data_IF_448210732205
#
_entry.id   IF_448210732205
#
_cell.length_a   1.000
_cell.length_b   1.000
_cell.length_c   1.000
_cell.angle_alpha   90.00
_cell.angle_beta   90.00
_cell.angle_gamma   90.00
#
_symmetry.space_group_name_H-M   'P 1'
#
loop_
_entity.id
_entity.type
_entity.pdbx_description
1 polymer ?
#
# COMPACT_ATOMS: atom_id res chain seq x y z
N UNK A 1 46.03 22.00 67.10
CA UNK A 1 45.03 21.65 66.74
C UNK A 1 44.62 22.73 65.58
N UNK A 2 44.70 22.03 64.58
CA UNK A 2 44.67 22.54 63.19
C UNK A 2 43.13 22.38 62.89
N UNK A 3 42.34 23.40 62.92
CA UNK A 3 41.23 23.57 62.24
C UNK A 3 41.23 23.21 60.65
N UNK A 4 40.42 22.40 59.94
CA UNK A 4 40.15 22.41 59.07
C UNK A 4 39.58 23.15 57.95
N UNK A 5 40.13 24.30 57.37
CA UNK A 5 40.19 25.42 56.38
C UNK A 5 38.65 24.95 55.26
N UNK A 6 37.44 24.87 55.80
CA UNK A 6 36.36 24.11 55.18
C UNK A 6 36.44 25.15 53.89
N UNK A 7 37.21 25.34 53.10
CA UNK A 7 36.58 26.72 51.86
C UNK A 7 37.10 25.36 50.75
N UNK A 8 35.74 25.53 50.11
CA UNK A 8 34.79 25.03 48.72
C UNK A 8 36.05 24.87 48.10
N UNK A 9 36.23 24.04 47.31
CA UNK A 9 37.20 23.66 45.89
C UNK A 9 36.63 24.85 44.71
N UNK A 10 37.11 24.94 44.16
CA UNK A 10 37.11 26.52 43.18
C UNK A 10 35.87 25.01 42.05
N UNK A 11 35.92 23.92 42.11
CA UNK A 11 34.89 23.04 41.20
C UNK A 11 33.59 22.80 42.13
N UNK A 12 34.02 22.55 43.08
CA UNK A 12 32.68 22.37 44.04
C UNK A 12 31.84 23.85 43.86
N UNK A 13 32.71 24.70 43.73
CA UNK A 13 31.98 26.06 44.01
C UNK A 13 31.24 26.34 42.58
N UNK A 14 31.85 26.04 41.51
CA UNK A 14 31.30 26.11 40.14
C UNK A 14 30.22 25.07 40.29
N UNK A 15 29.85 23.76 40.69
CA UNK A 15 29.28 22.98 40.60
C UNK A 15 27.78 23.03 41.56
N UNK A 16 27.98 24.04 42.37
CA UNK A 16 26.79 24.82 43.05
C UNK A 16 26.18 25.86 42.04
N UNK A 17 27.21 26.57 41.71
CA UNK A 17 26.19 27.49 40.68
C UNK A 17 25.68 27.25 39.52
N UNK A 18 25.94 26.32 38.86
CA UNK A 18 25.51 25.44 37.81
C UNK A 18 24.57 24.68 38.79
N UNK A 19 24.41 23.78 39.88
CA UNK A 19 22.89 23.06 40.16
C UNK A 19 22.10 24.63 40.50
N UNK A 20 22.17 25.44 40.87
CA UNK A 20 21.38 26.60 41.49
C UNK A 20 20.70 27.06 40.25
N UNK A 21 21.47 27.36 39.28
CA UNK A 21 20.92 27.80 38.05
C UNK A 21 20.40 26.54 37.10
N UNK A 22 20.47 25.51 36.85
CA UNK A 22 19.88 24.43 36.52
C UNK A 22 18.50 24.39 37.05
N UNK A 23 18.39 24.41 38.66
CA UNK A 23 17.06 24.28 39.63
C UNK A 23 16.21 25.58 39.08
N UNK A 24 16.77 26.83 39.01
CA UNK A 24 15.75 27.89 38.28
C UNK A 24 14.80 27.35 37.38
N UNK A 25 15.74 26.76 36.36
CA UNK A 25 15.53 26.51 34.66
C UNK A 25 14.62 25.33 35.21
N UNK A 26 14.52 24.72 35.74
CA UNK A 26 13.88 23.26 36.43
C UNK A 26 12.78 23.57 36.72
N UNK A 27 12.57 24.83 38.03
CA UNK A 27 10.89 25.07 38.37
C UNK A 27 9.98 25.57 37.40
N UNK A 28 11.00 26.46 36.32
CA UNK A 28 10.27 26.66 35.49
C UNK A 28 9.62 25.54 34.41
N UNK A 29 10.43 24.46 34.01
CA UNK A 29 10.10 23.03 33.09
C UNK A 29 8.91 22.80 33.72
N UNK A 30 9.06 22.10 35.69
CA UNK A 30 8.46 21.24 35.70
C UNK A 30 6.88 22.11 36.27
N UNK A 31 6.64 23.47 35.73
CA UNK A 31 5.50 24.28 35.65
C UNK A 31 5.22 24.19 34.48
N UNK A 32 5.87 24.33 33.24
CA UNK A 32 5.81 24.39 31.78
C UNK A 32 5.32 22.58 31.32
N UNK A 33 5.82 22.04 31.84
CA UNK A 33 6.01 20.56 31.19
C UNK A 33 4.65 19.80 31.47
N UNK A 34 3.75 19.87 32.12
CA UNK A 34 2.33 19.55 32.64
C UNK A 34 1.52 19.66 31.18
N UNK A 35 1.40 21.01 30.99
CA UNK A 35 1.01 21.70 29.61
C UNK A 35 1.26 21.74 28.33
N UNK A 36 3.11 21.46 28.39
CA UNK A 36 2.65 20.47 27.20
C UNK A 36 2.89 19.35 26.91
N UNK A 37 2.52 18.51 27.88
CA UNK A 37 2.21 17.04 27.45
C UNK A 37 0.64 16.71 27.34
N UNK A 38 0.00 17.91 28.31
CA UNK A 38 -1.39 18.03 27.74
C UNK A 38 -1.33 18.73 25.84
N UNK A 39 -0.66 18.79 25.68
CA UNK A 39 -0.34 19.36 24.01
C UNK A 39 -0.81 18.27 23.00
N UNK A 40 0.46 17.69 24.03
CA UNK A 40 0.91 16.43 22.71
C UNK A 40 0.15 15.55 23.00
N UNK A 41 -0.91 15.67 23.52
CA UNK A 41 -1.25 13.93 23.99
C UNK A 41 -2.85 14.69 23.70
N UNK A 42 -2.71 15.72 23.62
CA UNK A 42 -4.60 16.21 22.70
C UNK A 42 -4.37 16.41 20.98
N UNK A 43 -3.04 16.68 20.76
CA UNK A 43 -2.47 16.18 19.11
C UNK A 43 -2.76 14.84 18.87
N UNK A 44 -2.02 13.64 19.74
CA UNK A 44 -2.22 12.82 19.49
C UNK A 44 -3.76 12.26 19.45
N UNK A 45 -4.54 12.29 20.19
CA UNK A 45 -6.03 12.38 20.02
C UNK A 45 -6.70 12.40 19.19
N UNK A 46 -6.02 13.99 18.54
CA UNK A 46 -7.14 14.34 17.23
C UNK A 46 -6.79 13.70 16.07
N UNK A 47 -5.17 13.37 15.88
CA UNK A 47 -4.99 12.22 14.74
C UNK A 47 -5.51 11.28 15.11
N UNK A 48 -5.81 10.18 15.91
CA UNK A 48 -5.87 9.19 16.15
C UNK A 48 -7.84 9.02 15.97
N UNK A 49 -8.28 10.33 16.58
CA UNK A 49 -9.82 10.17 16.12
C UNK A 49 -10.38 10.47 14.67
N UNK A 50 -9.12 11.20 13.59
CA UNK A 50 -9.19 11.23 12.28
C UNK A 50 -9.23 10.00 11.71
N UNK A 51 -7.59 9.17 12.51
CA UNK A 51 -7.20 7.71 11.87
C UNK A 51 -8.01 6.95 12.09
N UNK A 52 -8.75 7.03 12.97
CA UNK A 52 -10.11 5.61 13.50
C UNK A 52 -11.13 5.98 12.77
N UNK A 53 -11.46 7.34 12.54
CA UNK A 53 -13.02 7.54 11.51
C UNK A 53 -13.15 7.53 10.25
N UNK A 54 -11.77 7.45 9.66
CA UNK A 54 -11.34 6.83 8.50
C UNK A 54 -11.24 5.56 8.14
N UNK A 55 -11.72 4.28 9.20
CA UNK A 55 -11.58 3.16 9.19
C UNK A 55 -12.91 2.81 9.32
N UNK A 56 -13.76 3.60 10.09
CA UNK A 56 -15.52 3.27 10.56
C UNK A 56 -16.39 3.72 9.51
N UNK A 57 -17.01 3.09 8.75
CA UNK A 57 -18.28 4.12 8.00
C UNK A 57 -19.06 4.82 9.12
N UNK A 58 -19.38 5.68 8.17
CA UNK A 58 -20.07 7.03 8.52
C UNK A 58 -21.29 7.11 9.20
N UNK A 59 -21.32 6.99 10.52
CA UNK A 59 -22.76 6.42 11.45
C UNK A 59 -22.68 6.83 12.63
N UNK A 60 -23.64 7.27 13.71
CA UNK A 60 -23.51 8.17 14.53
C UNK A 60 -22.70 7.27 15.84
N UNK A 61 -22.91 5.92 15.66
CA UNK A 61 -22.60 5.16 16.68
C UNK A 61 -20.87 4.79 16.85
N UNK A 62 -20.50 5.08 15.45
CA UNK A 62 -18.72 4.86 15.07
C UNK A 62 -18.23 6.05 15.17
N UNK A 63 -18.80 7.48 14.86
CA UNK A 63 -18.60 8.77 15.08
C UNK A 63 -18.56 8.64 16.61
N UNK A 64 -18.99 8.01 17.46
CA UNK A 64 -18.99 7.99 19.12
C UNK A 64 -17.66 7.12 19.66
N UNK A 65 -17.89 6.03 18.94
CA UNK A 65 -16.61 5.14 19.67
C UNK A 65 -15.35 5.77 18.85
N UNK A 66 -15.36 6.43 17.58
CA UNK A 66 -13.91 6.98 17.65
C UNK A 66 -13.66 8.19 18.43
N UNK A 67 -14.81 8.98 18.86
CA UNK A 67 -14.24 10.12 20.08
C UNK A 67 -13.73 9.63 21.19
N UNK A 68 -14.84 8.24 21.46
CA UNK A 68 -14.31 7.45 22.93
C UNK A 68 -12.80 7.15 22.83
N UNK A 69 -12.45 6.47 22.02
CA UNK A 69 -11.27 5.38 21.61
C UNK A 69 -10.02 6.73 21.90
N UNK A 70 -10.34 7.97 20.74
CA UNK A 70 -9.14 8.64 20.34
C UNK A 70 -9.39 9.86 22.39
N UNK A 71 -10.35 10.00 23.13
CA UNK A 71 -9.91 10.33 24.35
C UNK A 71 -9.33 9.35 25.56
N UNK A 72 -9.81 8.33 25.15
CA UNK A 72 -8.77 7.14 25.75
C UNK A 72 -7.50 7.06 25.72
N UNK A 73 -6.80 6.93 24.75
CA UNK A 73 -5.75 6.86 23.99
C UNK A 73 -5.11 8.06 24.50
N UNK A 74 -5.49 9.54 24.76
CA UNK A 74 -5.28 10.65 24.89
C UNK A 74 -5.07 10.97 26.52
N UNK A 75 -5.95 10.52 27.11
CA UNK A 75 -5.91 10.54 28.80
C UNK A 75 -5.04 9.77 28.54
N UNK A 76 -4.60 8.21 28.33
CA UNK A 76 -3.83 6.96 28.43
C UNK A 76 -2.38 7.73 28.26
N UNK A 77 -1.93 8.42 27.46
CA UNK A 77 -0.57 9.02 26.83
C UNK A 77 -0.51 9.94 27.96
N UNK A 78 -1.31 10.92 28.17
CA UNK A 78 -0.90 12.23 29.58
C UNK A 78 -0.78 11.73 30.50
N UNK A 79 -1.90 10.63 31.23
CA UNK A 79 -1.42 9.81 32.25
C UNK A 79 -0.51 9.33 32.64
N UNK A 80 0.50 8.20 31.53
CA UNK A 80 1.09 7.55 31.11
C UNK A 80 2.75 8.00 31.74
N UNK A 81 2.82 9.58 30.64
CA UNK A 81 3.48 10.12 30.90
C UNK A 81 3.67 11.39 32.13
N UNK A 82 2.84 11.79 32.84
CA UNK A 82 2.49 12.33 34.05
C UNK A 82 3.43 11.32 35.38
N UNK A 83 2.84 10.33 34.98
CA UNK A 83 3.50 9.10 36.05
C UNK A 83 4.86 9.20 35.89
N UNK A 84 5.47 8.80 34.95
CA UNK A 84 7.03 8.57 33.95
C UNK A 84 7.66 9.87 35.11
N UNK A 85 7.33 11.48 34.92
CA UNK A 85 7.50 12.27 35.39
C UNK A 85 7.99 12.33 36.71
N UNK A 86 6.74 11.95 37.28
CA UNK A 86 6.76 11.74 38.71
C UNK A 86 7.72 10.65 39.66
N UNK A 87 7.65 9.47 39.12
CA UNK A 87 8.27 8.42 39.12
C UNK A 87 9.42 7.88 39.19
N UNK A 88 10.53 8.71 37.82
CA UNK A 88 11.48 8.30 37.10
C UNK A 88 12.49 8.81 38.72
N UNK A 89 12.34 10.47 39.06
CA UNK A 89 13.23 11.21 39.87
C UNK A 89 13.35 10.80 41.57
N UNK A 90 11.98 9.78 41.48
CA UNK A 90 11.69 9.33 43.13
C UNK A 90 12.50 7.71 43.16
N UNK A 91 13.41 7.13 42.36
CA UNK A 91 13.96 5.77 42.51
C UNK A 91 14.95 6.47 42.69
N UNK A 92 15.37 5.72 43.98
CA UNK A 92 16.56 5.28 44.59
C UNK A 92 17.18 4.27 44.72
N UNK A 93 17.22 2.93 44.07
CA UNK A 93 17.48 2.05 43.48
C UNK A 93 17.83 1.35 42.15
N UNK A 94 19.09 0.79 42.17
CA UNK A 94 19.03 0.35 40.72
C UNK A 94 18.42 -0.79 40.23
N UNK A 95 17.61 -1.66 40.80
CA UNK A 95 16.42 -2.51 40.85
C UNK A 95 15.39 -1.60 40.46
N UNK A 96 14.83 -0.22 40.85
CA UNK A 96 13.29 0.33 40.58
C UNK A 96 13.75 1.24 39.40
N UNK A 97 15.01 1.14 39.21
CA UNK A 97 15.63 1.94 38.01
C UNK A 97 15.14 1.66 36.44
N UNK A 98 15.76 0.34 37.20
CA UNK A 98 15.93 -0.62 36.11
C UNK A 98 13.95 -1.48 35.44
N UNK A 99 13.57 -1.48 36.47
CA UNK A 99 12.12 -2.02 36.01
C UNK A 99 10.96 -1.02 35.79
N UNK A 100 11.89 0.55 36.26
CA UNK A 100 10.68 1.71 35.91
C UNK A 100 11.19 1.96 33.94
N UNK A 101 12.40 1.88 34.20
CA UNK A 101 13.02 2.20 32.14
C UNK A 101 11.91 1.13 31.66
N UNK A 102 12.04 -0.61 31.82
CA UNK A 102 11.37 -0.98 30.93
C UNK A 102 10.01 -1.32 31.21
N UNK A 103 9.47 -0.53 31.99
CA UNK A 103 7.67 -0.26 31.88
C UNK A 103 8.02 1.05 31.12
N UNK A 104 8.49 2.17 30.95
CA UNK A 104 8.79 3.02 30.14
C UNK A 104 8.83 2.72 28.89
N UNK A 105 9.74 1.64 28.63
CA UNK A 105 10.15 1.42 26.99
C UNK A 105 9.09 0.41 26.63
N UNK A 106 8.00 -0.50 27.35
CA UNK A 106 6.71 -1.63 27.00
C UNK A 106 5.81 0.14 26.67
N UNK A 107 5.58 0.95 27.63
CA UNK A 107 4.42 2.29 27.71
C UNK A 107 4.73 2.48 26.19
N UNK A 108 5.79 3.50 25.75
CA UNK A 108 6.73 3.97 24.35
C UNK A 108 5.65 2.78 23.57
N UNK A 109 6.29 1.43 23.68
CA UNK A 109 6.28 0.66 22.33
C UNK A 109 4.58 0.48 22.27
N UNK A 110 3.95 0.09 23.55
CA UNK A 110 2.24 0.38 23.06
C UNK A 110 1.67 1.22 22.84
N UNK A 111 2.23 2.41 22.79
CA UNK A 111 1.91 4.02 22.62
C UNK A 111 1.95 4.00 21.08
N UNK A 112 3.00 3.35 20.62
CA UNK A 112 3.52 3.77 19.15
C UNK A 112 2.83 3.31 17.93
N UNK A 113 2.78 2.11 18.62
CA UNK A 113 1.94 0.93 17.72
C UNK A 113 0.87 1.20 17.72
N UNK A 114 -0.18 1.39 18.45
CA UNK A 114 -1.41 2.08 18.51
C UNK A 114 -1.68 3.37 18.46
N UNK A 115 -0.90 4.01 18.04
CA UNK A 115 -1.17 5.53 17.89
C UNK A 115 -0.58 5.81 16.32
N UNK A 116 0.85 5.82 16.73
CA UNK A 116 1.30 5.69 15.50
C UNK A 116 0.84 5.51 13.94
N UNK A 117 0.22 4.53 13.60
CA UNK A 117 -0.19 3.78 12.32
C UNK A 117 -1.56 4.95 12.44
N UNK A 118 -2.41 4.98 13.33
CA UNK A 118 -3.80 5.87 13.12
C UNK A 118 -3.37 7.52 12.83
N UNK A 119 -2.45 7.90 13.58
CA UNK A 119 -1.54 9.31 13.11
C UNK A 119 -1.33 9.29 11.82
N UNK A 120 -0.47 8.34 11.20
CA UNK A 120 0.82 8.42 10.00
C UNK A 120 -1.08 8.40 8.91
N UNK A 121 -1.87 6.84 9.48
CA UNK A 121 -2.94 6.75 8.49
C UNK A 121 -4.03 8.63 8.03
N UNK A 122 -4.12 9.46 9.55
CA UNK A 122 -4.49 11.07 9.40
C UNK A 122 -3.67 12.06 8.79
N UNK A 123 -2.50 11.55 8.66
CA UNK A 123 -1.37 12.49 7.74
C UNK A 123 -1.40 12.43 6.41
N UNK A 124 -1.37 10.73 5.70
CA UNK A 124 -0.93 10.81 4.57
C UNK A 124 -1.98 9.53 3.95
N UNK A 125 -3.28 9.33 4.51
CA UNK A 125 -4.02 7.99 4.63
C UNK A 125 -5.01 8.14 2.67
N UNK A 126 -5.04 9.90 2.53
CA UNK A 126 -5.97 9.87 0.86
C UNK A 126 -4.96 10.02 0.06
N UNK A 127 -3.50 10.48 0.21
CA UNK A 127 -2.53 10.35 -0.58
C UNK A 127 -2.00 8.90 -0.73
N UNK A 128 -2.41 7.91 0.44
CA UNK A 128 -1.92 6.26 -0.05
C UNK A 128 -3.17 5.78 -0.85
N UNK A 129 -4.09 5.84 -0.42
CA UNK A 129 -5.79 5.38 -1.60
C UNK A 129 -4.89 5.79 -2.46
N UNK A 130 -5.32 7.33 -2.99
CA UNK A 130 -4.38 7.85 -4.49
C UNK A 130 -3.47 7.22 -5.03
N UNK A 131 -2.54 6.85 -4.54
CA UNK A 131 -1.71 5.96 -4.89
C UNK A 131 -1.68 4.38 -5.37
N UNK A 132 -2.70 3.68 -4.50
CA UNK A 132 -3.26 2.85 -4.98
C UNK A 132 -4.73 2.85 -6.19
N UNK A 133 -5.25 3.96 -6.56
CA UNK A 133 -5.93 4.17 -7.61
C UNK A 133 -5.30 4.11 -8.55
N UNK A 134 -3.82 5.15 -8.07
CA UNK A 134 -2.98 5.48 -9.49
C UNK A 134 -1.66 3.79 -10.40
N UNK A 135 -1.35 3.09 -9.23
CA UNK A 135 -1.29 1.61 -9.75
C UNK A 135 -2.15 0.56 -10.26
N UNK A 136 -3.58 0.78 -9.37
CA UNK A 136 -4.48 -0.16 -10.49
C UNK A 136 -4.92 0.65 -11.26
N UNK A 137 -4.81 1.71 -12.16
CA UNK A 137 -5.08 2.28 -13.55
C UNK A 137 -4.03 1.99 -14.17
N UNK A 138 -2.60 2.08 -13.69
CA UNK A 138 -1.32 1.53 -14.44
C UNK A 138 -2.11 0.33 -14.74
N UNK A 139 -2.22 -0.83 -13.69
CA UNK A 139 -2.47 -2.39 -14.36
C UNK A 139 -3.28 -2.44 -14.85
N UNK A 140 -5.11 -2.28 -14.88
CA UNK A 140 -5.43 -1.78 -15.97
C UNK A 140 -5.29 -1.48 -17.31
N UNK A 141 -4.47 -0.33 -17.39
CA UNK A 141 -4.11 -0.20 -18.59
C UNK A 141 -3.16 -0.86 -19.59
N UNK A 142 -1.93 -1.78 -18.69
CA UNK A 142 -1.38 -2.34 -18.93
C UNK A 142 -2.28 -3.84 -19.51
N UNK A 143 -3.19 -4.07 -18.64
CA UNK A 143 -3.79 -5.43 -19.26
C UNK A 143 -4.68 -4.98 -20.42
N UNK A 144 -5.29 -3.91 -20.61
CA UNK A 144 -5.97 -3.45 -22.12
C UNK A 144 -5.13 -3.44 -23.28
N UNK A 145 -3.74 -2.94 -23.17
CA UNK A 145 -3.01 -2.65 -23.93
C UNK A 145 -2.58 -4.33 -24.46
N UNK A 146 -2.13 -5.44 -23.43
CA UNK A 146 -2.27 -6.57 -23.99
C UNK A 146 -3.74 -6.94 -24.61
N UNK A 147 -4.58 -7.03 -23.95
CA UNK A 147 -5.40 -7.76 -24.59
C UNK A 147 -6.22 -7.25 -26.13
N UNK A 148 -6.01 -5.93 -26.17
CA UNK A 148 -5.77 -5.68 -27.71
C UNK A 148 -4.84 -5.80 -28.45
N UNK A 149 -3.28 -6.07 -28.23
CA UNK A 149 -2.90 -6.69 -28.58
C UNK A 149 -2.64 -7.85 -29.44
N UNK A 150 -3.60 -8.69 -28.07
CA UNK A 150 -3.98 -10.44 -28.67
C UNK A 150 -4.45 -10.07 -29.91
N UNK A 151 -5.90 -9.30 -29.46
CA UNK A 151 -7.03 -9.13 -30.37
C UNK A 151 -6.81 -8.33 -31.68
N UNK A 152 -5.79 -7.56 -31.93
CA UNK A 152 -4.71 -7.23 -33.33
C UNK A 152 -4.24 -8.39 -34.39
N UNK A 153 -3.58 -9.34 -32.84
CA UNK A 153 -2.62 -10.17 -33.47
C UNK A 153 -3.56 -11.59 -34.16
N UNK A 154 -4.83 -11.81 -33.63
CA UNK A 154 -6.15 -12.23 -34.42
C UNK A 154 -6.48 -11.44 -35.46
N UNK A 155 -6.35 -10.43 -35.48
CA UNK A 155 -6.78 -9.54 -36.97
C UNK A 155 -5.63 -9.77 -38.29
N UNK A 156 -4.27 -9.88 -37.72
CA UNK A 156 -3.38 -9.94 -38.70
C UNK A 156 -3.64 -11.58 -39.37
N UNK A 157 -4.16 -12.24 -38.53
CA UNK A 157 -4.59 -13.48 -39.56
C UNK A 157 -5.41 -13.38 -40.93
N UNK A 158 -6.11 -12.58 -41.41
CA UNK A 158 -6.77 -12.00 -42.22
C UNK A 158 -5.77 -12.15 -43.29
N UNK A 159 -4.70 -11.66 -43.51
CA UNK A 159 -3.98 -11.69 -44.44
C UNK A 159 -3.31 -12.93 -44.99
N UNK A 160 -3.19 -14.35 -43.45
CA UNK A 160 -2.82 -15.17 -44.44
C UNK A 160 -4.30 -16.40 -44.45
N UNK A 161 -4.79 -15.77 -44.05
CA UNK A 161 -6.23 -17.01 -45.07
C UNK A 161 -7.04 -16.29 -46.40
N UNK A 162 -6.49 -14.60 -46.50
CA UNK A 162 -6.71 -13.87 -48.02
C UNK A 162 -5.59 -14.98 -48.62
N UNK A 163 -4.55 -15.25 -48.81
CA UNK A 163 -3.42 -16.20 -49.13
C UNK A 163 -3.65 -16.76 -49.64
N UNK A 164 -4.14 -18.02 -49.12
CA UNK A 164 -4.53 -19.33 -48.91
C UNK A 164 -6.10 -19.30 -49.71
N UNK A 165 -6.90 -18.30 -49.72
CA UNK A 165 -8.25 -18.15 -50.33
C UNK A 165 -7.56 -18.12 -52.15
N UNK A 166 -6.57 -16.97 -51.89
CA UNK A 166 -6.52 -16.38 -53.20
C UNK A 166 -5.55 -17.54 -54.57
N UNK A 167 -5.09 -18.68 -53.03
CA UNK A 167 -3.97 -19.81 -53.77
C UNK A 167 -5.34 -20.61 -54.03
N UNK A 168 -6.27 -21.04 -53.57
CA UNK A 168 -7.12 -21.92 -54.14
C UNK A 168 -8.31 -21.26 -55.44
N UNK A 169 -8.60 -20.48 -55.36
CA UNK A 169 -9.32 -19.28 -55.91
C UNK A 169 -8.10 -19.80 -57.59
N UNK A 170 -6.82 -19.36 -57.88
CA UNK A 170 -6.17 -19.36 -58.65
C UNK A 170 -5.67 -20.91 -59.44
N UNK A 171 -5.85 -22.33 -58.04
CA UNK A 171 -6.05 -22.95 -58.56
C UNK A 171 -7.45 -23.59 -59.38
N UNK A 172 -8.75 -23.13 -58.81
CA UNK A 172 -10.28 -23.68 -59.31
C UNK A 172 -9.63 -23.11 -60.89
N UNK A 173 -9.53 -21.54 -61.18
CA UNK A 173 -9.28 -21.16 -62.49
C UNK A 173 -8.22 -22.22 -63.08
N UNK A 174 -7.36 -22.66 -63.07
CA UNK A 174 -6.48 -23.64 -63.79
C UNK A 174 -6.81 -24.41 -64.14
N UNK A 175 -7.91 -25.07 -63.43
CA UNK A 175 -8.68 -26.59 -63.53
C UNK A 175 -9.92 -26.51 -64.45
N UNK A 176 -10.53 -25.29 -64.27
CA UNK A 176 -11.40 -24.88 -65.14
C UNK A 176 -11.15 -24.42 -66.57
N UNK A 177 -9.63 -24.55 -66.64
CA UNK A 177 -8.98 -24.71 -68.46
C UNK A 177 -8.73 -25.75 -68.17
N UNK A 178 -8.22 -26.24 -67.89
CA UNK A 178 -8.30 -27.79 -68.01
C UNK A 178 -6.54 -27.79 -67.67
N UNK A 179 -5.83 -27.12 -67.24
CA UNK A 179 -4.70 -27.45 -67.17
C UNK A 179 -3.91 -28.37 -66.24
N UNK A 180 -4.71 -28.33 -65.14
CA UNK A 180 -4.24 -29.87 -63.66
C UNK A 180 -4.96 -30.59 -64.17
N UNK A 181 -6.31 -31.20 -64.37
CA UNK A 181 -6.47 -32.29 -64.79
C UNK A 181 -6.88 -33.06 -66.11
N UNK A 182 -6.15 -32.01 -66.80
CA UNK A 182 -6.13 -32.09 -68.66
C UNK A 182 -7.71 -31.85 -69.17
N UNK A 183 -8.51 -32.39 -68.47
CA UNK A 183 -9.83 -31.57 -68.36
C UNK A 183 -10.36 -30.61 -68.14
N UNK A 184 -10.60 -29.47 -69.47
CA UNK A 184 -11.46 -28.42 -69.30
C UNK A 184 -12.93 -28.37 -68.55
N UNK A 185 -13.42 -27.76 -67.66
CA UNK A 185 -14.91 -27.77 -67.25
C UNK A 185 -14.84 -27.54 -65.87
N UNK A 186 -16.23 -27.36 -65.10
CA UNK A 186 -16.47 -27.08 -63.93
C UNK A 186 -16.63 -28.84 -63.24
N UNK A 187 -15.55 -29.52 -63.19
CA UNK A 187 -15.72 -30.93 -62.58
C UNK A 187 -16.00 -31.28 -61.20
N UNK A 188 -15.16 -32.24 -60.67
CA UNK A 188 -15.40 -32.55 -59.67
C UNK A 188 -14.25 -31.65 -58.37
N UNK A 189 -13.37 -31.64 -58.89
CA UNK A 189 -11.48 -31.04 -58.65
C UNK A 189 -12.18 -29.44 -58.45
N UNK A 190 -12.23 -29.07 -59.60
CA UNK A 190 -13.01 -27.61 -59.36
C UNK A 190 -14.36 -27.41 -58.52
N UNK A 191 -15.00 -27.77 -58.09
CA UNK A 191 -16.53 -27.85 -57.30
C UNK A 191 -15.82 -27.87 -55.66
N UNK A 192 -14.49 -28.69 -55.59
CA UNK A 192 -14.15 -28.75 -54.14
C UNK A 192 -13.28 -27.33 -53.47
N UNK A 193 -12.26 -27.02 -54.83
CA UNK A 193 -11.43 -25.94 -54.92
C UNK A 193 -12.48 -24.41 -54.34
N UNK A 194 -13.55 -24.44 -55.49
CA UNK A 194 -14.88 -23.20 -55.06
C UNK A 194 -15.33 -23.59 -53.89
N UNK A 195 -15.69 -24.58 -53.01
CA UNK A 195 -16.07 -24.62 -52.00
C UNK A 195 -14.90 -24.08 -51.45
N UNK A 196 -14.41 -24.85 -51.30
CA UNK A 196 -12.70 -24.03 -50.60
C UNK A 196 -12.48 -23.02 -50.23
N UNK A 197 -12.76 -22.26 -51.10
CA UNK A 197 -12.22 -20.38 -51.21
C UNK A 197 -13.65 -19.83 -50.77
N UNK A 198 -14.73 -20.34 -50.90
CA UNK A 198 -15.56 -19.51 -50.25
C UNK A 198 -15.80 -19.82 -49.02
N UNK A 199 -15.29 -21.20 -48.03
CA UNK A 199 -15.00 -21.25 -46.79
C UNK A 199 -14.38 -19.94 -46.15
N UNK A 200 -12.87 -20.16 -46.95
CA UNK A 200 -12.10 -19.13 -46.62
C UNK A 200 -12.43 -17.65 -46.72
N UNK A 201 -13.55 -17.29 -47.70
CA UNK A 201 -14.02 -15.49 -48.25
C UNK A 201 -14.86 -15.32 -46.97
N UNK A 202 -15.53 -16.35 -46.16
CA UNK A 202 -16.55 -16.00 -45.29
C UNK A 202 -15.79 -16.13 -44.05
N UNK A 203 -14.55 -16.89 -44.05
CA UNK A 203 -13.47 -16.53 -42.86
C UNK A 203 -13.08 -15.33 -42.49
N UNK A 204 -12.53 -14.97 -43.91
CA UNK A 204 -11.95 -13.56 -44.18
C UNK A 204 -12.75 -12.44 -44.16
N UNK A 205 -14.29 -12.54 -43.96
CA UNK A 205 -15.16 -11.31 -44.12
C UNK A 205 -15.44 -11.30 -42.45
N UNK A 206 -15.44 -12.69 -41.99
CA UNK A 206 -15.91 -12.74 -40.52
C UNK A 206 -14.47 -12.10 -39.61
N UNK A 207 -13.19 -12.30 -40.06
CA UNK A 207 -12.35 -11.61 -39.38
C UNK A 207 -12.72 -10.49 -39.47
N UNK A 208 -12.33 -9.42 -40.87
CA UNK A 208 -12.50 -7.97 -41.49
C UNK A 208 -13.82 -7.38 -40.24
N UNK A 209 -14.85 -8.13 -40.03
CA UNK A 209 -16.07 -7.96 -39.40
C UNK A 209 -15.76 -7.76 -37.72
N UNK A 210 -14.32 -7.84 -37.34
CA UNK A 210 -14.09 -7.80 -36.14
C UNK A 210 -13.36 -6.63 -35.91
N UNK A 211 -13.16 -6.03 -36.53
CA UNK A 211 -12.11 -4.91 -36.66
C UNK A 211 -12.69 -3.66 -36.11
N UNK A 212 -13.72 -3.30 -35.91
CA UNK A 212 -14.51 -2.10 -35.67
C UNK A 212 -14.70 -2.72 -34.50
N UNK A 213 -15.27 -3.40 -33.91
CA UNK A 213 -15.84 -3.92 -32.60
C UNK A 213 -14.58 -3.90 -31.93
N UNK A 214 -13.11 -4.33 -32.17
CA UNK A 214 -12.24 -4.35 -31.44
C UNK A 214 -11.76 -3.19 -31.43
N UNK A 215 -11.36 -2.09 -32.11
CA UNK A 215 -11.20 -1.13 -31.79
C UNK A 215 -12.15 0.28 -31.18
N UNK A 216 -13.44 0.24 -31.31
CA UNK A 216 -14.31 0.51 -30.23
C UNK A 216 -14.33 -0.32 -28.89
N UNK A 217 -13.66 -1.12 -28.53
CA UNK A 217 -14.04 -1.23 -27.18
C UNK A 217 -12.39 -1.03 -26.68
N UNK A 218 -11.43 -0.80 -27.53
CA UNK A 218 -10.41 -0.56 -27.10
C UNK A 218 -10.73 1.13 -26.94
N UNK A 219 -11.16 2.03 -27.25
CA UNK A 219 -11.32 3.49 -27.41
C UNK A 219 -12.15 3.56 -26.35
N UNK A 220 -13.58 2.67 -25.92
CA UNK A 220 -14.13 2.76 -24.67
C UNK A 220 -12.96 2.54 -23.44
N UNK A 221 -12.23 1.09 -23.54
CA UNK A 221 -11.19 1.23 -22.28
C UNK A 221 -10.30 2.16 -22.33
N UNK A 222 -9.97 3.33 -22.81
CA UNK A 222 -9.52 4.25 -22.87
C UNK A 222 -9.88 5.21 -22.37
N UNK A 223 -11.12 5.48 -22.61
CA UNK A 223 -12.22 6.50 -22.41
C UNK A 223 -12.15 5.90 -20.24
N UNK A 224 -12.28 4.59 -20.14
CA UNK A 224 -12.22 4.61 -18.71
C UNK A 224 -11.11 4.82 -17.76
N UNK A 225 -10.34 4.49 -18.54
CA UNK A 225 -8.79 4.79 -17.99
C UNK A 225 -8.38 6.52 -17.49
N UNK A 226 -8.84 7.30 -18.61
CA UNK A 226 -8.75 8.56 -18.51
C UNK A 226 -10.17 8.87 -17.11
N UNK A 227 -11.01 8.00 -17.02
CA UNK A 227 -12.24 8.50 -16.32
C UNK A 227 -10.99 8.34 -14.52
N UNK A 228 -10.43 6.78 -14.84
CA UNK A 228 -9.78 6.39 -13.52
C UNK A 228 -9.09 7.18 -13.17
N UNK A 229 -8.19 8.07 -13.85
CA UNK A 229 -7.29 8.85 -13.79
C UNK A 229 -7.53 10.15 -13.52
N UNK A 230 -8.83 10.38 -13.91
CA UNK A 230 -9.64 11.59 -13.37
C UNK A 230 -9.95 11.39 -11.24
N UNK A 231 -10.31 10.28 -10.97
CA UNK A 231 -10.76 10.12 -9.95
C UNK A 231 -9.52 9.72 -9.06
N UNK A 232 -8.08 9.67 -9.35
CA UNK A 232 -7.24 9.13 -8.73
C UNK A 232 -6.50 10.76 -8.08
N UNK A 233 -7.02 12.00 -8.79
CA UNK A 233 -6.35 13.60 -8.66
C UNK A 233 -7.51 14.19 -8.31
N UNK A 234 -8.93 13.42 -8.38
CA UNK A 234 -9.77 14.89 -8.54
C UNK A 234 -10.41 14.96 -6.72
N UNK A 235 -11.20 16.20 -7.13
CA UNK A 235 -11.91 17.01 -5.66
C UNK A 235 -12.76 16.07 -4.98
N UNK A 236 -12.95 15.69 -3.82
CA UNK A 236 -13.78 15.33 -2.99
C UNK A 236 -13.12 14.19 -2.32
N UNK A 237 -13.99 13.66 -1.02
CA UNK A 237 -13.16 12.39 -0.49
C UNK A 237 -12.39 11.54 -0.86
N UNK A 238 -11.69 10.70 -0.38
CA UNK A 238 -11.37 9.85 -1.11
C UNK A 238 -12.11 8.41 -1.33
N UNK A 239 -13.22 8.45 -0.31
CA UNK A 239 -13.84 7.21 -0.31
C UNK A 239 -14.83 7.19 -1.22
N UNK A 240 -15.09 8.24 -1.55
CA UNK A 240 -15.96 8.34 -2.75
C UNK A 240 -15.56 8.54 -3.61
N UNK A 241 -14.47 8.65 -4.10
CA UNK A 241 -14.00 8.45 -4.91
C UNK A 241 -13.57 6.86 -5.61
N UNK A 242 -13.26 6.31 -4.41
CA UNK A 242 -12.78 4.75 -4.22
C UNK A 242 -13.92 3.88 -4.65
N UNK A 243 -15.52 4.27 -4.20
CA UNK A 243 -16.34 3.86 -5.23
C UNK A 243 -16.99 4.39 -6.37
N UNK A 244 -16.58 5.07 -6.93
CA UNK A 244 -16.75 5.82 -8.31
C UNK A 244 -15.48 4.57 -9.34
N UNK A 245 -14.10 4.55 -8.73
CA UNK A 245 -13.56 3.81 -9.07
C UNK A 245 -13.90 2.27 -9.25
N UNK A 246 -14.42 1.91 -8.35
CA UNK A 246 -14.78 0.65 -8.32
C UNK A 246 -15.80 0.20 -9.53
N UNK A 247 -16.65 1.09 -9.56
CA UNK A 247 -17.88 1.24 -10.97
C UNK A 247 -16.85 0.92 -12.12
N UNK A 248 -15.81 2.22 -11.99
CA UNK A 248 -15.32 2.23 -13.22
C UNK A 248 -13.77 0.98 -13.28
N UNK A 249 -14.03 0.23 -12.54
CA UNK A 249 -13.29 -1.19 -12.66
C UNK A 249 -13.86 -2.70 -13.17
N UNK A 250 -15.36 -2.34 -13.19
CA UNK A 250 -16.12 -3.21 -13.35
C UNK A 250 -16.23 -3.06 -14.88
N UNK A 251 -16.17 -1.56 -15.46
CA UNK A 251 -16.69 -1.44 -16.38
C UNK A 251 -15.29 -1.81 -17.82
N UNK A 252 -14.10 -1.22 -16.92
CA UNK A 252 -12.68 -1.64 -17.49
C UNK A 252 -13.00 -3.50 -17.58
N UNK A 253 -13.31 -4.00 -16.35
CA UNK A 253 -13.20 -5.80 -16.96
C UNK A 253 -14.08 -6.33 -17.96
N UNK A 254 -15.61 -5.47 -18.18
CA UNK A 254 -16.15 -5.65 -19.30
C UNK A 254 -15.29 -5.74 -20.64
N UNK A 255 -14.97 -4.32 -20.49
CA UNK A 255 -14.28 -4.08 -22.13
C UNK A 255 -13.05 -5.38 -22.39
N UNK A 256 -12.12 -5.81 -21.19
CA UNK A 256 -11.58 -6.38 -21.42
C UNK A 256 -11.69 -7.55 -22.09
N UNK A 257 -12.57 -8.39 -21.10
CA UNK A 257 -13.59 -9.11 -21.85
C UNK A 257 -13.65 -9.42 -23.42
N UNK A 258 -14.22 -8.26 -23.28
CA UNK A 258 -14.80 -8.29 -25.15
C UNK A 258 -13.60 -8.06 -26.17
N UNK A 259 -12.98 -7.85 -25.36
CA UNK A 259 -11.64 -7.78 -26.18
C UNK A 259 -11.03 -9.16 -26.31
N UNK A 260 -10.88 -9.96 -25.55
CA UNK A 260 -10.88 -11.30 -25.26
C UNK A 260 -11.82 -12.34 -26.24
N UNK A 261 -12.50 -11.92 -26.19
CA UNK A 261 -13.83 -12.92 -26.95
C UNK A 261 -13.71 -12.33 -28.35
N UNK A 262 -12.75 -11.15 -28.79
CA UNK A 262 -13.16 -10.87 -30.01
C UNK A 262 -11.99 -11.41 -31.09
N UNK A 263 -11.21 -12.12 -30.06
CA UNK A 263 -10.10 -13.04 -30.46
C UNK A 263 -10.46 -14.00 -31.58
N UNK A 264 -10.11 -13.90 -33.04
CA UNK A 264 -10.61 -14.64 -33.88
C UNK A 264 -9.79 -16.13 -33.94
N UNK A 265 -8.51 -15.94 -33.53
CA UNK A 265 -7.66 -16.97 -33.36
C UNK A 265 -8.30 -18.41 -33.44
N UNK A 266 -8.85 -18.40 -32.52
CA UNK A 266 -9.89 -20.12 -31.97
C UNK A 266 -10.51 -20.36 -33.06
N UNK A 267 -11.26 -19.47 -33.92
CA UNK A 267 -11.80 -20.05 -34.90
C UNK A 267 -11.31 -20.03 -36.10
N UNK A 268 -10.21 -19.91 -36.64
CA UNK A 268 -9.23 -19.53 -37.76
C UNK A 268 -8.32 -21.11 -37.08
N UNK A 269 -7.63 -21.57 -36.14
CA UNK A 269 -7.12 -22.53 -35.79
C UNK A 269 -8.15 -23.97 -35.99
N UNK A 270 -9.41 -23.53 -35.51
CA UNK A 270 -10.31 -24.65 -35.73
C UNK A 270 -10.54 -24.84 -37.71
N UNK A 271 -10.87 -23.78 -38.43
CA UNK A 271 -11.18 -23.66 -39.74
C UNK A 271 -9.73 -24.30 -40.45
N UNK A 272 -9.00 -23.96 -40.06
CA UNK A 272 -7.62 -24.44 -40.42
C UNK A 272 -7.32 -26.05 -40.34
N UNK A 273 -7.79 -26.55 -39.27
CA UNK A 273 -7.75 -28.07 -39.11
C UNK A 273 -9.16 -28.79 -39.79
N UNK A 274 -10.15 -28.05 -39.91
CA UNK A 274 -11.38 -28.88 -41.00
C UNK A 274 -10.71 -28.21 -42.37
N UNK A 275 -10.44 -27.91 -42.86
CA UNK A 275 -10.09 -27.38 -43.86
C UNK A 275 -9.56 -28.75 -45.33
N UNK A 276 -8.78 -29.70 -44.68
CA UNK A 276 -8.08 -30.91 -45.06
C UNK A 276 -9.28 -31.88 -44.83
N UNK A 277 -9.72 -32.11 -43.57
CA UNK A 277 -11.13 -32.97 -43.29
C UNK A 277 -12.23 -33.05 -43.54
N UNK A 278 -12.78 -32.14 -44.73
CA UNK A 278 -13.97 -32.03 -45.10
C UNK A 278 -13.82 -32.41 -46.35
N UNK A 279 -12.58 -32.75 -47.13
CA UNK A 279 -12.95 -32.84 -48.42
C UNK A 279 -13.58 -34.11 -48.98
N UNK A 280 -14.81 -34.14 -49.19
CA UNK A 280 -15.26 -35.20 -50.03
C UNK A 280 -14.90 -35.38 -51.45
N UNK A 281 -13.76 -36.78 -51.52
CA UNK A 281 -13.46 -37.30 -52.36
C UNK A 281 -14.41 -37.25 -53.42
N UNK A 282 -13.93 -36.69 -54.74
CA UNK A 282 -15.16 -36.80 -55.59
C UNK A 282 -15.19 -38.07 -56.65
N UNK A 283 -16.38 -38.66 -57.14
CA UNK A 283 -16.00 -39.54 -58.15
C UNK A 283 -15.15 -39.13 -59.43
N UNK A 284 -14.33 -40.18 -59.73
CA UNK A 284 -13.97 -39.75 -60.67
C UNK A 284 -14.75 -39.79 -62.11
N UNK A 285 -14.63 -38.86 -62.88
CA UNK A 285 -16.22 -39.05 -64.59
C UNK A 285 -15.17 -38.97 -65.36
N UNK A 286 -13.78 -39.20 -65.46
CA UNK A 286 -12.93 -39.43 -66.74
C UNK A 286 -13.27 -40.61 -67.48
N UNK A 287 -13.68 -40.57 -68.96
CA UNK A 287 -14.03 -41.27 -69.95
C UNK A 287 -12.78 -42.70 -70.31
N UNK A 288 -11.73 -42.22 -69.51
CA UNK A 288 -10.88 -42.87 -69.71
C UNK A 288 -9.82 -43.51 -68.76
N UNK A 289 -9.31 -44.59 -68.89
CA UNK A 289 -8.18 -44.93 -67.68
C UNK A 289 -7.37 -43.86 -67.59
N UNK A 290 -6.49 -43.00 -68.81
CA UNK A 290 -5.82 -42.34 -68.78
C UNK A 290 -6.25 -40.72 -68.43
N UNK A 291 -7.30 -40.88 -68.51
CA UNK A 291 -8.02 -39.69 -67.92
C UNK A 291 -8.12 -39.78 -66.31
N UNK A 292 -8.93 -41.00 -65.71
CA UNK A 292 -8.98 -40.69 -64.84
C UNK A 292 -7.95 -41.03 -63.58
N UNK A 293 -6.67 -41.64 -64.17
CA UNK A 293 -5.26 -41.49 -63.86
C UNK A 293 -4.88 -39.98 -63.16
N UNK A 294 -5.23 -39.39 -64.54
CA UNK A 294 -4.48 -37.85 -64.82
C UNK A 294 -5.53 -36.82 -63.15
N UNK A 295 -6.91 -36.76 -63.41
CA UNK A 295 -7.47 -36.69 -62.09
C UNK A 295 -7.26 -37.17 -60.48
N UNK A 296 -7.18 -38.00 -60.45
CA UNK A 296 -6.32 -39.07 -59.32
C UNK A 296 -5.24 -38.34 -59.01
N UNK A 297 -4.21 -38.27 -59.42
CA UNK A 297 -3.14 -37.39 -59.66
C UNK A 297 -3.11 -35.72 -59.10
N UNK A 298 -3.78 -35.22 -59.84
CA UNK A 298 -4.18 -33.76 -59.65
C UNK A 298 -4.93 -33.76 -58.27
N UNK A 299 -6.17 -34.44 -58.01
CA UNK A 299 -6.52 -34.47 -56.95
C UNK A 299 -5.63 -34.52 -55.81
N UNK A 300 -4.84 -35.86 -55.43
CA UNK A 300 -3.56 -35.75 -54.89
C UNK A 300 -2.80 -34.62 -54.14
N UNK A 301 -2.49 -33.95 -55.70
CA UNK A 301 -1.41 -32.50 -55.25
C UNK A 301 -2.25 -31.38 -55.01
N UNK A 302 -3.81 -31.78 -55.23
CA UNK A 302 -4.44 -30.80 -54.43
C UNK A 302 -4.91 -30.99 -53.22
N UNK A 303 -5.00 -31.76 -53.00
CA UNK A 303 -4.90 -32.45 -51.03
C UNK A 303 -3.67 -32.21 -50.62
N UNK A 304 -2.41 -32.38 -51.27
CA UNK A 304 -1.31 -31.75 -50.38
C UNK A 304 -1.40 -30.83 -50.44
N UNK A 305 -1.24 -29.60 -51.50
CA UNK A 305 -1.25 -28.28 -51.48
C UNK A 305 -2.59 -27.41 -50.37
N UNK A 306 -3.72 -28.16 -50.15
CA UNK A 306 -4.50 -27.80 -48.82
C UNK A 306 -3.88 -28.21 -47.58
N UNK A 307 -3.33 -29.07 -47.29
CA UNK A 307 -2.72 -29.75 -46.22
C UNK A 307 -1.54 -28.73 -45.64
N UNK A 308 -0.48 -28.28 -46.93
CA UNK A 308 0.40 -27.53 -46.55
C UNK A 308 -0.33 -25.70 -45.89
N UNK A 309 -1.17 -25.75 -46.80
CA UNK A 309 -1.76 -24.42 -46.73
C UNK A 309 -2.73 -24.43 -45.23
N UNK A 310 -3.04 -25.78 -44.79
CA UNK A 310 -3.88 -25.93 -43.55
C UNK A 310 -2.92 -25.36 -42.27
N UNK A 311 -2.23 -26.28 -42.53
CA UNK A 311 -1.03 -26.23 -41.48
C UNK A 311 -0.15 -25.08 -41.32
N UNK A 312 0.13 -24.34 -42.20
CA UNK A 312 0.64 -22.64 -42.16
C UNK A 312 -0.24 -21.77 -41.27
N UNK A 313 -1.51 -22.10 -41.88
CA UNK A 313 -2.73 -21.18 -41.44
C UNK A 313 -2.81 -21.65 -39.86
N UNK A 314 -2.78 -23.12 -39.25
CA UNK A 314 -2.81 -23.40 -37.87
C UNK A 314 -1.74 -23.07 -37.01
N UNK A 315 -0.77 -23.25 -37.81
CA UNK A 315 0.82 -22.40 -37.16
C UNK A 315 0.55 -20.85 -36.53
N UNK A 316 0.25 -20.10 -37.51
CA UNK A 316 0.14 -18.81 -37.64
C UNK A 316 -1.31 -18.64 -36.46
N UNK A 317 -2.40 -19.23 -36.70
CA UNK A 317 -3.44 -19.02 -35.38
C UNK A 317 -2.47 -19.66 -33.84
N UNK A 318 -1.94 -20.46 -33.70
CA UNK A 318 -1.39 -21.11 -32.65
C UNK A 318 -0.34 -20.11 -32.27
N UNK A 319 0.07 -19.56 -33.21
CA UNK A 319 1.45 -18.52 -32.37
C UNK A 319 0.20 -17.09 -31.59
N UNK A 320 -0.38 -16.58 -32.31
CA UNK A 320 -1.23 -15.82 -31.18
C UNK A 320 -2.36 -16.58 -30.40
N UNK A 321 -2.21 -17.75 -29.83
CA UNK A 321 -2.81 -18.80 -29.18
C UNK A 321 -1.90 -18.79 -28.12
N UNK A 322 -0.76 -18.94 -28.10
CA UNK A 322 0.41 -19.05 -27.45
C UNK A 322 0.87 -17.89 -26.32
N UNK A 323 0.22 -16.41 -27.06
CA UNK A 323 0.31 -15.14 -26.44
C UNK A 323 0.04 -15.21 -25.23
N UNK A 324 1.06 -15.04 -23.96
CA UNK A 324 0.24 -15.17 -23.00
C UNK A 324 -1.03 -14.17 -22.81
N UNK A 325 -1.91 -14.44 -21.68
CA UNK A 325 -3.24 -13.81 -21.81
C UNK A 325 -2.78 -12.79 -20.63
N UNK A 326 -3.64 -11.34 -20.69
CA UNK A 326 -3.12 -10.35 -19.61
C UNK A 326 -3.34 -11.24 -18.36
N UNK A 327 -2.33 -10.86 -17.66
CA UNK A 327 -3.25 -10.65 -16.01
C UNK A 327 -4.34 -10.31 -15.35
N UNK A 328 -5.66 -10.82 -14.85
CA UNK A 328 -6.78 -10.07 -14.77
C UNK A 328 -6.64 -9.40 -12.84
N UNK A 329 -6.84 -7.93 -13.24
CA UNK A 329 -6.55 -6.76 -12.56
C UNK A 329 -7.99 -6.81 -11.36
N UNK A 330 -7.81 -7.38 -10.24
CA UNK A 330 -9.36 -6.63 -9.67
C UNK A 330 -9.42 -5.87 -8.60
N UNK A 331 -9.85 -5.02 -8.57
CA UNK A 331 -9.89 -3.39 -7.66
C UNK A 331 -10.61 -4.27 -6.48
N UNK A 332 -9.70 -4.04 -5.30
CA UNK A 332 -10.36 -3.79 -3.68
C UNK A 332 -9.77 -2.33 -3.10
N UNK A 333 -11.05 -1.47 -2.62
CA UNK A 333 -11.45 -0.82 -1.99
C UNK A 333 -10.09 -1.06 -0.84
N UNK A 334 -9.37 -0.48 -0.43
CA UNK A 334 -8.39 -0.32 0.89
C UNK A 334 -9.16 0.99 1.36
N UNK A 335 -8.49 0.80 3.09
CA UNK A 335 -8.84 1.72 4.05
C UNK A 335 -7.39 2.70 4.01
N UNK A 336 -7.77 4.34 4.18
CA UNK A 336 -6.82 4.81 4.43
C UNK A 336 -5.58 4.67 5.59
N UNK A 337 -5.96 3.67 6.69
CA UNK A 337 -4.89 2.82 7.12
C UNK A 337 -4.05 1.92 6.89
N UNK A 338 -4.53 1.31 5.90
CA UNK A 338 -4.28 -0.42 5.53
C UNK A 338 -3.24 0.49 3.86
N UNK A 339 -4.01 1.40 3.79
CA UNK A 339 -3.26 2.30 2.43
C UNK A 339 -1.52 2.62 3.26
N UNK A 340 -1.80 3.33 4.28
CA UNK A 340 -0.43 3.99 4.73
C UNK A 340 0.29 2.66 5.22
N UNK A 341 0.19 1.42 5.47
CA UNK A 341 0.63 0.00 5.63
C UNK A 341 1.36 0.16 4.42
N UNK A 342 0.18 -0.54 3.27
CA UNK A 342 0.98 -1.25 2.22
C UNK A 342 1.95 -0.40 1.42
N UNK A 343 1.85 1.00 1.22
CA UNK A 343 2.61 1.77 0.94
C UNK A 343 3.66 2.86 1.71
N UNK A 344 3.95 1.89 2.83
CA UNK A 344 4.95 2.56 3.67
C UNK A 344 6.09 3.72 3.61
N UNK A 345 6.51 2.98 2.88
CA UNK A 345 7.80 3.38 1.79
C UNK A 345 7.85 4.58 1.57
N UNK A 346 7.26 5.38 0.38
CA UNK A 346 6.49 6.29 0.07
C UNK A 346 6.29 6.77 1.25
N UNK A 347 5.91 7.15 1.83
CA UNK A 347 5.31 7.70 3.27
C UNK A 347 5.96 8.22 4.30
N UNK A 348 7.14 7.35 4.32
CA UNK A 348 8.67 7.84 5.22
C UNK A 348 8.24 8.91 6.31
N UNK A 349 8.22 9.92 5.57
CA UNK A 349 7.99 11.38 6.37
C UNK A 349 6.93 11.48 7.54
N UNK A 350 5.91 11.09 6.81
CA UNK A 350 4.30 11.07 7.68
C UNK A 350 4.86 9.62 9.05
N UNK A 351 4.79 8.67 8.96
CA UNK A 351 5.71 7.93 9.16
C UNK A 351 6.41 8.83 10.69
N UNK A 352 7.56 9.34 10.25
CA UNK A 352 8.76 9.73 10.92
C UNK A 352 7.54 10.46 11.71
N UNK A 353 6.51 11.70 11.07
CA UNK A 353 5.96 12.67 12.08
C UNK A 353 5.02 12.07 13.05
N UNK A 354 4.43 10.95 12.71
CA UNK A 354 3.36 10.17 13.74
C UNK A 354 4.21 9.93 15.17
N UNK A 355 5.48 9.11 14.43
CA UNK A 355 6.20 8.43 15.78
C UNK A 355 7.25 9.32 16.85
N UNK A 356 7.05 10.56 15.89
CA UNK A 356 7.52 12.02 16.96
C UNK A 356 6.88 12.81 17.47
N UNK A 357 5.57 12.81 17.69
CA UNK A 357 4.33 13.03 18.08
C UNK A 357 4.26 12.36 19.23
N UNK A 358 4.34 11.00 19.63
CA UNK A 358 4.09 10.16 20.34
C UNK A 358 5.40 9.65 21.19
N UNK A 359 7.01 9.78 20.98
CA UNK A 359 7.87 9.62 21.45
C UNK A 359 8.37 11.32 22.60
N UNK A 360 7.54 12.23 21.43
CA UNK A 360 8.38 13.55 22.13
C UNK A 360 8.25 14.11 23.59
N UNK A 361 6.93 13.48 24.19
CA UNK A 361 6.78 13.36 25.77
C UNK A 361 7.75 12.32 26.29
N UNK A 362 8.29 11.10 26.03
CA UNK A 362 9.25 10.83 26.28
C UNK A 362 10.79 11.50 26.15
N UNK A 363 11.25 12.38 25.14
CA UNK A 363 12.41 12.83 25.07
C UNK A 363 12.47 14.07 26.40
N UNK A 364 11.57 14.64 26.48
CA UNK A 364 10.81 15.35 27.37
C UNK A 364 11.36 14.99 28.94
N UNK A 365 10.67 13.54 29.23
CA UNK A 365 10.57 13.13 30.25
C UNK A 365 12.15 12.93 30.58
N UNK A 366 12.89 12.14 29.61
CA UNK A 366 14.55 11.88 29.52
C UNK A 366 14.93 13.13 29.97
N UNK A 367 15.31 14.31 29.48
CA UNK A 367 15.67 15.36 29.76
C UNK A 367 15.88 15.61 30.87
N UNK A 368 14.41 15.62 31.28
CA UNK A 368 14.24 16.13 32.70
C UNK A 368 14.86 15.64 34.23
N UNK A 369 14.97 13.78 33.52
CA UNK A 369 15.29 13.06 34.35
C UNK A 369 17.17 13.01 34.64
N UNK A 370 17.83 13.78 33.74
CA UNK A 370 18.92 13.55 33.50
C UNK A 370 19.52 14.48 33.97
N UNK A 371 18.43 16.17 33.39
CA UNK A 371 18.89 17.11 34.76
C UNK A 371 19.24 17.01 36.17
N UNK A 372 17.45 16.23 36.70
CA UNK A 372 17.57 16.10 37.94
C UNK A 372 18.33 14.82 38.77
N UNK A 373 19.10 14.43 37.80
CA UNK A 373 20.21 13.17 38.66
C UNK A 373 21.59 14.14 38.44
N UNK A 374 21.70 14.99 37.40
CA UNK A 374 22.61 15.99 37.43
C UNK A 374 22.60 17.26 38.69
N UNK A 375 21.40 17.11 38.98
CA UNK A 375 21.13 18.27 40.14
C UNK A 375 21.65 17.10 41.71
N UNK A 376 21.05 16.23 41.61
CA UNK A 376 21.46 15.61 42.68
C UNK A 376 22.33 15.16 43.15
N UNK A 377 23.23 14.57 42.20
CA UNK A 377 24.87 14.53 41.86
C UNK A 377 25.71 15.33 42.66
N UNK A 378 25.40 16.65 42.06
CA UNK A 378 26.07 17.87 42.98
C UNK A 378 26.08 18.33 43.92
N UNK A 379 24.28 17.66 44.82
CA UNK A 379 24.25 17.40 46.20
C UNK A 379 24.60 16.76 46.95
N UNK A 380 25.20 15.43 46.61
CA UNK A 380 25.06 14.35 47.25
C UNK A 380 26.53 14.08 47.92
N UNK A 381 27.56 15.27 46.93
CA UNK A 381 28.87 15.35 47.26
C UNK A 381 29.08 16.60 48.43
N UNK A 382 28.14 16.85 48.85
CA UNK A 382 28.50 18.03 49.77
C UNK A 382 27.81 17.83 51.09
N UNK A 383 28.31 18.38 52.14
CA UNK A 383 28.09 18.46 53.98
C UNK A 383 26.59 19.07 53.94
N UNK A 384 25.56 18.69 54.70
CA UNK A 384 24.11 19.02 54.82
C UNK A 384 24.22 20.69 55.22
N UNK A 385 25.25 21.20 56.27
CA UNK A 385 25.26 22.56 56.52
C UNK A 385 25.78 24.01 55.24
N UNK A 386 26.59 22.99 54.22
CA UNK A 386 26.40 23.59 52.94
C UNK A 386 25.19 23.54 51.86
N UNK A 387 24.69 22.93 52.20
CA UNK A 387 23.14 23.33 51.35
C UNK A 387 22.04 23.32 52.11
N UNK A 388 22.55 24.00 53.55
CA UNK A 388 21.18 24.82 53.53
C UNK A 388 21.36 26.25 53.32
N UNK A 389 19.84 26.36 52.89
CA UNK A 389 19.28 28.22 52.75
C UNK A 389 19.74 29.10 54.08
N UNK A 390 20.21 30.50 53.99
CA UNK A 390 19.81 31.13 55.11
C UNK A 390 18.48 31.09 55.90
N UNK A 391 16.97 30.79 55.28
CA UNK A 391 15.71 30.44 56.08
C UNK A 391 15.56 29.23 56.41
N UNK A 392 15.84 28.02 56.09
CA UNK A 392 16.21 26.75 56.23
C UNK A 392 16.86 26.72 57.94
N UNK A 393 18.54 27.52 57.71
CA UNK A 393 19.48 27.92 58.65
C UNK A 393 18.78 28.72 59.84
N UNK A 394 17.70 30.18 59.57
CA UNK A 394 17.22 30.55 61.05
C UNK A 394 15.78 29.66 61.27
N UNK A 395 15.17 29.18 60.44
CA UNK A 395 13.79 27.67 61.06
C UNK A 395 14.47 26.59 61.84
N UNK A 396 16.10 26.20 61.45
CA UNK A 396 16.68 25.20 61.97
C UNK A 396 16.98 26.20 63.90
N UNK A 397 17.47 26.99 63.63
CA UNK A 397 17.84 27.76 65.18
C UNK A 397 16.61 28.63 65.59
N UNK A 398 16.30 28.72 65.15
CA UNK A 398 14.58 28.94 65.58
C UNK A 398 14.00 27.65 66.36
N UNK A 399 13.81 26.65 65.97
CA UNK A 399 13.72 25.34 66.46
C UNK A 399 14.41 24.92 67.66
N UNK A 400 15.69 25.06 67.21
CA UNK A 400 16.64 24.81 68.31
C UNK A 400 16.39 25.46 69.56
N UNK A 401 16.36 26.86 69.73
CA UNK A 401 16.03 27.49 70.32
C UNK A 401 14.53 27.42 71.28
N UNK A 402 13.22 26.81 70.71
CA UNK A 402 12.47 26.47 71.40
C UNK A 402 12.80 25.23 72.01
N UNK A 403 13.16 24.20 71.24
CA UNK A 403 14.10 22.93 72.33
C UNK A 403 14.72 23.34 73.89
N UNK A 404 15.17 24.59 73.38
CA UNK A 404 16.28 24.59 74.67
C UNK A 404 15.49 25.35 75.57
N UNK A 405 14.71 26.61 75.18
CA UNK A 405 13.68 26.77 76.07
C UNK A 405 12.25 26.01 76.61
N UNK A 406 12.22 24.94 76.23
CA UNK A 406 11.29 23.70 76.95
C UNK A 406 12.32 22.59 78.00
N UNK A 407 13.55 22.75 77.50
CA UNK A 407 14.26 21.55 78.49
C UNK A 407 14.47 22.82 79.88
N UNK A 408 14.43 23.87 79.59
CA UNK A 408 15.63 24.83 80.71
C UNK A 408 13.86 25.19 81.61
N UNK A 409 12.75 25.03 81.31
CA UNK A 409 11.16 25.16 81.85
C UNK A 409 11.05 23.61 82.35
N UNK A 410 11.58 22.58 82.13
CA UNK A 410 11.42 21.15 82.40
C UNK A 410 12.15 20.84 83.36
N UNK A 411 13.88 21.66 83.40
CA UNK A 411 14.55 22.06 84.58
C UNK A 411 14.10 22.75 85.66
N UNK A 412 13.66 23.73 85.27
CA UNK A 412 13.19 24.52 86.64
C UNK A 412 11.77 24.36 87.54
N UNK A 413 11.37 23.42 86.91
CA UNK A 413 10.31 22.37 87.61
C UNK A 413 10.19 21.41 87.98
N UNK A 414 11.50 20.81 87.82
CA UNK A 414 12.24 19.70 88.26
C UNK A 414 13.30 20.10 89.72
N UNK A 415 13.71 21.47 89.90
CA UNK A 415 14.41 22.20 90.79
C UNK A 415 13.32 22.72 92.04
N UNK A 416 12.32 23.25 91.61
CA UNK A 416 11.26 23.83 91.97
C UNK A 416 10.33 22.61 93.31
N UNK A 417 10.72 21.09 93.47
CA UNK A 417 9.70 20.79 94.47
C UNK A 417 10.54 20.38 95.90
N UNK A 418 9.87 21.35 96.60
CA UNK A 418 10.67 21.10 98.25
C UNK A 418 10.27 19.52 98.91
N UNK A 419 11.41 19.11 99.55
CA UNK A 419 11.53 17.97 100.48
C UNK A 419 9.89 18.23 101.27
N UNK A 420 8.93 17.75 101.53
CA UNK A 420 8.06 17.26 102.66
C UNK A 420 8.25 15.76 102.70
#
# INVERSE_FOLDING_TARGET
MNKPSNRLSADQTRGLRTAKELERHLLWLDSFTPGALAVLALASGIYTYLGVSSILEDNDTTVFAAVAYSLAVSVGIFVFWSYMLRLLPAMRTAGGYLWLTLAMVLGCTAIIAMSSWLNAAALAGSAAVEEHLENTTRQYQTELEQAYEIALSGQALEQDVRRAREAFEALAQQESRGELSGTAGEGAVFRVLTQKTEELSNLEAQIRGQTEPIQQAYDTGNAVISSMRGLTVGSGSVEDRSLLFSEESLRMAGVIASLNQYSIAPVVARAARDLPASVVLPELDGRSTKVRAAQSATITSVLAALDQRSKSLAEAAQEVLAMTPPQETAYNPISAADAVIRYARHFVPSWAGAIAIDLLPGVLVFILAVTQAAIRRARDGMSVEQTLTLAELRAAMDAMREVEETLDDARQSRSGSPDT
#
